data_IF_563057308022
#
_entry.id   IF_563057308022
#
_cell.length_a   1.000
_cell.length_b   1.000
_cell.length_c   1.000
_cell.angle_alpha   90.00
_cell.angle_beta   90.00
_cell.angle_gamma   90.00
#
_symmetry.space_group_name_H-M   'P 1'
#
loop_
_entity.id
_entity.type
_entity.pdbx_description
1 polymer ?
#
# COMPACT_ATOMS: atom_id res chain seq x y z
N UNK A 1 -14.89 0.89 14.80
CA UNK A 1 -15.13 -0.53 14.17
C UNK A 1 -15.91 -0.69 13.96
N UNK A 2 -16.74 -0.53 12.47
CA UNK A 2 -17.17 -0.81 11.68
C UNK A 2 -18.14 -2.25 11.45
N UNK A 3 -19.11 -2.78 11.67
CA UNK A 3 -19.46 -4.54 11.57
C UNK A 3 -20.65 -4.55 10.32
N UNK A 4 -20.22 -5.58 9.56
CA UNK A 4 -21.17 -5.65 8.24
C UNK A 4 -21.98 -6.97 8.95
N UNK A 5 -23.29 -6.98 8.33
CA UNK A 5 -24.47 -8.35 9.06
C UNK A 5 -24.38 -9.07 8.09
N UNK A 6 -24.01 -10.12 7.68
CA UNK A 6 -24.18 -10.89 6.54
C UNK A 6 -25.13 -12.29 7.33
N UNK A 7 -25.84 -12.69 5.97
CA UNK A 7 -26.78 -13.97 6.35
C UNK A 7 -26.64 -15.05 5.71
N UNK A 8 -26.08 -16.63 6.45
CA UNK A 8 -25.63 -17.45 5.91
C UNK A 8 -26.87 -18.59 6.33
N UNK A 9 -27.54 -18.74 5.52
CA UNK A 9 -28.57 -19.75 5.75
C UNK A 9 -29.26 -19.10 6.50
N UNK A 10 -29.83 -18.00 6.44
CA UNK A 10 -30.88 -16.99 7.50
C UNK A 10 -31.00 -16.91 8.66
N UNK A 11 -29.13 -16.98 9.58
CA UNK A 11 -29.53 -16.50 10.64
C UNK A 11 -28.39 -15.24 10.22
N UNK A 12 -28.49 -14.29 10.73
CA UNK A 12 -27.84 -13.18 10.94
C UNK A 12 -26.12 -13.23 11.66
N UNK A 13 -25.38 -13.16 10.99
CA UNK A 13 -23.62 -13.54 11.55
C UNK A 13 -23.80 -11.75 11.08
N UNK A 14 -22.70 -11.49 12.67
CA UNK A 14 -21.79 -9.81 12.65
C UNK A 14 -20.72 -10.49 12.05
N UNK A 15 -20.21 -9.80 11.03
CA UNK A 15 -18.43 -9.69 10.49
C UNK A 15 -17.59 -8.92 11.01
N UNK A 16 -16.15 -8.71 10.91
CA UNK A 16 -15.52 -7.57 10.95
C UNK A 16 -15.40 -7.06 9.69
N UNK A 17 -15.97 -5.34 9.72
CA UNK A 17 -16.04 -5.19 8.49
C UNK A 17 -14.26 -4.26 7.44
N UNK A 18 -13.18 -4.60 8.71
CA UNK A 18 -11.78 -4.44 8.82
C UNK A 18 -11.71 -4.83 7.59
N UNK A 19 -11.94 -6.04 6.52
CA UNK A 19 -11.78 -6.62 5.85
C UNK A 19 -12.00 -6.15 4.05
N UNK A 20 -13.22 -5.21 4.48
CA UNK A 20 -13.78 -4.45 3.16
C UNK A 20 -12.66 -3.02 3.00
N UNK A 21 -12.30 -2.63 3.33
CA UNK A 21 -11.41 -1.19 3.18
C UNK A 21 -9.81 -1.43 2.96
N UNK A 22 -9.41 -1.43 1.80
CA UNK A 22 -7.78 -1.90 2.29
C UNK A 22 -6.96 -0.64 3.04
N UNK A 23 -6.33 -0.93 3.93
CA UNK A 23 -5.74 0.17 4.60
C UNK A 23 -4.29 0.51 4.06
N UNK A 24 -3.42 1.42 4.16
CA UNK A 24 -2.31 2.04 3.88
C UNK A 24 -1.51 0.74 4.39
N UNK A 25 -0.42 0.43 4.09
CA UNK A 25 0.76 -0.33 4.85
C UNK A 25 1.44 0.71 5.85
N UNK A 26 1.98 -0.09 6.89
CA UNK A 26 3.04 0.48 8.00
C UNK A 26 4.21 -0.27 8.21
N UNK A 27 4.53 0.34 9.14
CA UNK A 27 6.02 -0.38 9.54
C UNK A 27 6.19 -1.35 10.37
N UNK A 28 4.70 -2.10 10.80
CA UNK A 28 4.07 -2.54 11.88
C UNK A 28 2.90 -3.43 11.72
N UNK A 29 2.26 -2.99 10.42
CA UNK A 29 1.00 -3.53 9.70
C UNK A 29 1.09 -3.41 8.32
N UNK A 30 1.16 -4.60 7.54
CA UNK A 30 0.76 -5.05 6.63
C UNK A 30 -0.14 -4.50 5.82
N UNK A 31 0.04 -3.93 4.17
CA UNK A 31 -1.33 -3.31 4.05
C UNK A 31 -1.18 -2.95 2.33
N UNK A 32 -1.95 -1.96 1.66
CA UNK A 32 -1.88 -1.41 0.56
C UNK A 32 -0.63 -0.60 0.15
N UNK A 33 -0.16 -0.27 -0.96
CA UNK A 33 0.52 0.34 -1.41
C UNK A 33 0.36 0.67 -2.92
N UNK A 34 0.59 1.79 -3.34
CA UNK A 34 0.05 2.69 -4.94
C UNK A 34 1.37 1.77 -5.51
N UNK A 35 0.78 1.61 -6.76
CA UNK A 35 1.94 1.35 -8.07
C UNK A 35 2.94 2.59 -8.16
N UNK A 36 3.84 2.27 -8.19
CA UNK A 36 5.09 2.99 -8.41
C UNK A 36 5.08 3.76 -9.69
N UNK A 37 5.09 5.07 -10.15
CA UNK A 37 5.50 5.54 -11.58
C UNK A 37 6.40 4.38 -12.19
N UNK A 38 6.40 4.08 -13.43
CA UNK A 38 7.79 3.94 -13.92
C UNK A 38 8.93 4.33 -13.98
N UNK A 39 9.86 3.65 -13.99
CA UNK A 39 11.19 4.28 -14.16
C UNK A 39 11.92 3.41 -15.42
N UNK A 40 12.32 3.90 -16.32
CA UNK A 40 12.96 3.35 -17.29
C UNK A 40 14.74 3.02 -16.70
N UNK A 41 14.80 1.79 -17.16
CA UNK A 41 16.44 1.43 -17.57
C UNK A 41 16.74 2.29 -18.05
N UNK A 42 18.33 2.56 -16.90
CA UNK A 42 19.11 3.42 -17.32
C UNK A 42 20.61 2.21 -18.73
N UNK A 43 20.69 3.07 -19.20
CA UNK A 43 22.07 2.42 -20.55
C UNK A 43 23.42 3.30 -19.36
N UNK A 44 23.54 4.00 -19.03
CA UNK A 44 24.90 4.71 -18.34
C UNK A 44 24.83 4.10 -16.66
N UNK A 45 25.74 4.12 -16.03
CA UNK A 45 26.06 3.99 -14.80
C UNK A 45 25.06 5.11 -13.93
N UNK A 46 24.46 4.39 -12.96
CA UNK A 46 23.35 5.27 -11.82
C UNK A 46 24.50 6.41 -11.06
N UNK A 47 23.96 7.43 -11.38
CA UNK A 47 24.09 8.85 -10.44
C UNK A 47 23.36 9.01 -9.24
N UNK A 48 24.01 9.72 -8.47
CA UNK A 48 23.39 10.02 -7.29
C UNK A 48 21.93 10.73 -7.32
N UNK A 49 21.60 11.71 -8.96
CA UNK A 49 20.50 11.90 -8.92
C UNK A 49 18.98 11.23 -9.29
N UNK A 50 19.71 9.75 -9.91
CA UNK A 50 18.89 8.59 -10.22
C UNK A 50 18.52 7.70 -8.90
N UNK A 51 18.86 7.96 -8.03
CA UNK A 51 18.91 6.95 -6.75
C UNK A 51 18.17 8.11 -5.96
N UNK A 52 18.33 9.42 -5.94
CA UNK A 52 17.48 10.10 -4.81
C UNK A 52 16.17 10.21 -5.66
N UNK A 53 16.00 10.08 -7.00
CA UNK A 53 14.55 10.45 -7.76
C UNK A 53 13.83 8.88 -7.54
N UNK A 54 14.34 7.79 -7.28
CA UNK A 54 14.00 6.41 -7.15
C UNK A 54 13.31 6.52 -5.44
N UNK A 55 13.70 6.91 -4.76
CA UNK A 55 14.22 7.31 -3.43
C UNK A 55 12.20 8.36 -3.15
N UNK A 56 12.38 9.31 -3.76
CA UNK A 56 11.03 10.10 -4.01
C UNK A 56 9.70 9.39 -4.55
N UNK A 57 10.03 8.82 -5.50
CA UNK A 57 8.88 7.59 -5.94
C UNK A 57 8.65 6.57 -5.21
N UNK A 58 9.90 5.79 -4.61
CA UNK A 58 8.52 4.75 -3.77
C UNK A 58 8.25 5.53 -2.15
N UNK A 59 9.08 6.27 -1.58
CA UNK A 59 8.12 7.40 -1.00
C UNK A 59 6.74 7.75 -1.37
N UNK A 60 6.67 8.62 -2.53
CA UNK A 60 4.96 9.10 -2.61
C UNK A 60 4.14 7.57 -3.39
N UNK A 61 4.84 6.55 -3.13
CA UNK A 61 4.24 5.40 -3.59
C UNK A 61 3.55 4.78 -2.41
N UNK A 62 4.10 5.22 -1.40
CA UNK A 62 3.89 4.10 -0.16
C UNK A 62 4.47 3.40 0.74
N UNK A 63 5.75 2.95 -0.18
CA UNK A 63 6.62 1.70 -0.17
C UNK A 63 7.89 2.19 0.75
N UNK A 64 7.98 2.85 0.77
CA UNK A 64 8.88 3.59 2.00
C UNK A 64 8.50 4.59 3.23
N UNK A 65 8.86 4.85 3.91
CA UNK A 65 8.51 6.48 4.82
C UNK A 65 9.32 7.55 4.47
N UNK A 66 8.95 8.65 4.53
CA UNK A 66 9.62 10.15 4.46
C UNK A 66 10.97 10.71 5.78
N UNK A 67 10.34 9.80 6.85
CA UNK A 67 11.02 9.94 7.85
C UNK A 67 11.27 9.10 8.68
#
# INVERSE_FOLDING_TARGET
MTQRVISTGGVPTTVPSTSDNPAPATSSTAGIVKQMTFTPQLTAAPTQADFNALLTKLITSGQMASS
#
